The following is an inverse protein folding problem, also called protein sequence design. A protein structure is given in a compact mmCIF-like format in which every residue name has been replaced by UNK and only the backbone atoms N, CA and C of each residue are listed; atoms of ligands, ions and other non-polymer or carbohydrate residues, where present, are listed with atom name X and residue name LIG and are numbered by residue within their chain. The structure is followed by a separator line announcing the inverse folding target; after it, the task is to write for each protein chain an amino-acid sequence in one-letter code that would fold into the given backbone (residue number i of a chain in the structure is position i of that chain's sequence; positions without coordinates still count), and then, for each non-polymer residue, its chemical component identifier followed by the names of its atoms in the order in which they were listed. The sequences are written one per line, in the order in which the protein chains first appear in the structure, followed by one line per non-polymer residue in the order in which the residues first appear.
data_IF_181515885011
#
_entry.id   IF_181515885011
#
_cell.length_a   1.000
_cell.length_b   1.000
_cell.length_c   1.000
_cell.angle_alpha   90.00
_cell.angle_beta   90.00
_cell.angle_gamma   90.00
#
_symmetry.space_group_name_H-M   'P 1'
#
loop_
_entity.id
_entity.type
_entity.pdbx_description
1 polymer ?
#
# COMPACT_ATOMS: atom_id res chain seq x y z
N UNK A 1 -1.22 -31.86 -5.76
CA UNK A 1 -1.70 -31.78 -6.37
C UNK A 1 -0.58 -30.86 -7.56
N UNK A 2 -0.24 -31.40 -8.59
CA UNK A 2 0.93 -30.29 -9.16
C UNK A 2 0.08 -29.06 -10.17
N UNK A 3 0.16 -28.38 -9.64
CA UNK A 3 -0.13 -27.10 -10.77
C UNK A 3 0.78 -27.33 -11.71
N UNK A 4 0.03 -27.86 -13.32
CA UNK A 4 1.09 -27.84 -14.38
C UNK A 4 1.13 -26.13 -14.94
N UNK A 5 2.14 -25.57 -14.66
CA UNK A 5 2.65 -24.30 -15.54
C UNK A 5 2.94 -24.49 -16.67
N UNK A 6 2.26 -24.38 -17.88
CA UNK A 6 2.35 -24.67 -19.16
C UNK A 6 3.45 -23.18 -19.17
N UNK A 7 4.42 -23.84 -19.90
CA UNK A 7 5.88 -22.72 -20.47
C UNK A 7 5.01 -21.50 -21.49
N UNK A 8 5.84 -20.35 -20.40
CA UNK A 8 5.22 -19.21 -21.78
C UNK A 8 4.74 -19.60 -23.06
N UNK A 9 4.45 -19.35 -23.44
CA UNK A 9 4.02 -18.98 -25.32
C UNK A 9 5.46 -18.19 -25.61
N UNK A 10 5.95 -18.07 -26.09
CA UNK A 10 6.72 -17.35 -27.13
C UNK A 10 6.02 -16.30 -28.08
N UNK A 11 5.80 -14.89 -27.08
CA UNK A 11 5.44 -14.07 -27.99
C UNK A 11 6.34 -13.14 -28.65
N UNK A 12 5.74 -13.37 -29.93
CA UNK A 12 6.53 -12.90 -31.50
C UNK A 12 6.04 -11.38 -31.39
N UNK A 13 7.23 -10.46 -31.68
CA UNK A 13 6.91 -9.56 -31.73
C UNK A 13 6.07 -9.07 -32.98
N UNK A 14 4.97 -8.65 -33.04
CA UNK A 14 3.66 -9.23 -34.26
C UNK A 14 4.62 -7.34 -35.48
N UNK A 15 5.34 -6.89 -34.79
CA UNK A 15 5.85 -5.82 -35.88
C UNK A 15 7.39 -5.57 -35.49
N UNK A 16 8.37 -6.71 -37.01
CA UNK A 16 9.33 -6.43 -36.86
C UNK A 16 9.74 -4.77 -37.56
N UNK A 17 10.43 -4.10 -36.62
CA UNK A 17 10.99 -2.84 -36.90
C UNK A 17 12.22 -3.06 -38.29
N UNK A 18 12.19 -2.10 -39.72
CA UNK A 18 13.10 -2.34 -40.39
C UNK A 18 14.43 -2.65 -39.75
N UNK A 19 14.89 -3.12 -40.30
CA UNK A 19 16.26 -3.69 -39.53
C UNK A 19 17.46 -2.33 -39.25
N UNK A 20 17.19 -1.48 -40.27
CA UNK A 20 18.21 -0.51 -39.99
C UNK A 20 18.41 1.01 -39.15
N UNK A 21 16.79 0.76 -38.20
CA UNK A 21 16.85 1.57 -37.94
C UNK A 21 17.38 1.83 -36.36
N UNK A 22 18.06 2.28 -35.58
CA UNK A 22 18.56 2.30 -34.50
C UNK A 22 17.79 2.06 -33.55
N UNK A 23 17.92 1.31 -32.54
CA UNK A 23 16.94 1.00 -31.16
C UNK A 23 16.73 2.62 -30.37
N UNK A 24 15.29 2.80 -30.13
CA UNK A 24 15.26 3.98 -29.14
C UNK A 24 15.93 4.17 -27.91
N UNK A 25 16.12 2.92 -27.41
CA UNK A 25 16.58 2.16 -26.28
C UNK A 25 18.34 2.05 -26.66
N UNK A 26 19.20 2.83 -26.20
CA UNK A 26 20.96 2.48 -26.74
C UNK A 26 21.27 1.65 -25.28
N UNK A 27 21.30 0.46 -25.86
CA UNK A 27 21.93 -0.93 -24.43
C UNK A 27 23.07 -0.65 -24.09
N UNK A 28 24.34 -0.04 -24.75
CA UNK A 28 25.54 0.22 -24.49
C UNK A 28 25.68 1.69 -22.84
N UNK A 29 24.62 1.90 -23.33
CA UNK A 29 24.95 3.70 -22.43
C UNK A 29 24.59 2.76 -20.92
N UNK A 30 25.73 2.80 -20.27
CA UNK A 30 25.49 2.51 -18.47
C UNK A 30 25.68 3.46 -17.68
N UNK A 31 25.14 3.94 -16.31
CA UNK A 31 25.54 4.49 -15.62
C UNK A 31 26.72 5.22 -15.19
N UNK A 32 27.53 4.32 -15.02
CA UNK A 32 28.84 4.02 -14.66
C UNK A 32 29.75 5.07 -15.93
N UNK A 33 29.21 4.50 -17.08
CA UNK A 33 29.84 5.72 -18.22
C UNK A 33 29.40 7.12 -18.27
N UNK A 34 28.19 7.16 -17.74
CA UNK A 34 27.35 8.36 -18.15
C UNK A 34 27.20 9.70 -17.00
N UNK A 35 27.20 9.00 -15.83
CA UNK A 35 27.48 9.44 -14.21
C UNK A 35 28.36 8.89 -13.16
N UNK A 36 29.41 8.96 -13.56
CA UNK A 36 30.42 7.68 -12.61
C UNK A 36 30.17 8.28 -11.03
N UNK A 37 29.78 9.67 -10.79
CA UNK A 37 29.80 10.10 -9.48
C UNK A 37 28.40 9.09 -8.83
N UNK A 38 26.79 9.22 -9.26
CA UNK A 38 26.11 8.44 -9.24
C UNK A 38 26.29 6.86 -8.88
N UNK A 39 27.07 6.59 -10.23
CA UNK A 39 26.81 5.15 -10.29
C UNK A 39 27.94 4.87 -9.18
N UNK A 40 28.87 5.32 -8.28
CA UNK A 40 29.90 5.09 -7.32
C UNK A 40 28.93 5.24 -6.04
N UNK A 41 27.38 6.16 -5.69
CA UNK A 41 27.00 6.51 -4.79
C UNK A 41 26.18 4.85 -4.65
N UNK A 42 25.42 4.45 -5.55
CA UNK A 42 24.71 3.25 -5.86
C UNK A 42 25.34 2.09 -5.63
N UNK A 43 26.81 2.01 -5.71
CA UNK A 43 27.66 1.12 -5.43
C UNK A 43 28.32 0.82 -4.19
N UNK A 44 28.22 1.98 -3.05
CA UNK A 44 28.18 2.24 -2.00
C UNK A 44 27.12 2.14 -1.34
N UNK A 45 25.69 2.38 -1.42
CA UNK A 45 24.76 1.54 -0.76
C UNK A 45 24.71 0.05 -1.08
N UNK A 46 25.20 -0.26 -2.11
CA UNK A 46 24.74 -1.87 -2.13
C UNK A 46 25.64 -2.75 -1.09
N UNK A 47 26.86 -2.03 -0.74
CA UNK A 47 28.20 -2.22 -0.24
C UNK A 47 27.79 -2.28 1.08
N UNK A 48 26.84 -1.13 1.46
CA UNK A 48 26.09 -0.52 2.86
C UNK A 48 24.72 -1.61 3.28
N UNK A 49 24.15 -1.71 2.43
CA UNK A 49 23.49 -3.45 2.44
C UNK A 49 23.66 -4.26 2.75
N UNK A 50 24.86 -5.14 2.03
CA UNK A 50 25.56 -6.46 2.00
C UNK A 50 26.15 -6.28 3.56
N UNK A 51 26.78 -4.91 4.22
CA UNK A 51 28.08 -5.10 5.07
C UNK A 51 26.94 -5.10 6.51
N UNK A 52 25.91 -4.93 6.66
CA UNK A 52 25.02 -4.36 7.75
C UNK A 52 24.07 -4.68 7.98
N UNK A 53 22.97 -5.30 9.01
CA UNK A 53 22.13 -5.86 9.91
C UNK A 53 21.40 -4.75 9.58
N UNK A 54 20.13 -4.68 9.00
CA UNK A 54 19.20 -3.69 8.72
C UNK A 54 18.06 -4.10 9.81
N UNK A 55 18.19 -3.06 11.21
CA UNK A 55 17.30 -2.85 11.98
C UNK A 55 15.86 -1.57 12.14
N UNK A 56 15.84 -0.98 11.39
CA UNK A 56 14.69 -0.51 10.89
C UNK A 56 13.21 -1.06 10.56
N UNK A 57 12.45 -1.47 11.19
CA UNK A 57 11.17 -2.16 11.17
C UNK A 57 10.85 -1.65 9.87
N UNK A 58 10.66 -0.70 9.54
CA UNK A 58 10.04 -0.44 7.98
C UNK A 58 10.74 -1.02 6.58
N UNK A 59 12.06 -1.35 7.14
CA UNK A 59 12.40 -1.45 5.94
C UNK A 59 12.88 -2.97 5.60
N UNK A 60 13.42 -3.87 4.09
CA UNK A 60 13.00 -4.75 3.51
C UNK A 60 14.23 -4.66 2.62
N UNK A 61 14.89 -5.89 1.77
CA UNK A 61 15.18 -6.42 0.41
C UNK A 61 14.51 -6.39 -0.59
N UNK A 62 14.11 -5.45 -1.65
CA UNK A 62 13.50 -6.08 -2.31
C UNK A 62 14.23 -7.30 -3.20
N UNK A 63 13.28 -7.91 -4.06
CA UNK A 63 13.95 -8.70 -4.77
C UNK A 63 14.83 -8.69 -6.62
N UNK A 64 15.92 -8.99 -6.95
CA UNK A 64 16.16 -8.28 -8.07
C UNK A 64 15.21 -8.29 -9.17
N UNK A 65 14.24 -9.41 -9.05
CA UNK A 65 13.37 -9.48 -10.14
C UNK A 65 12.23 -7.96 -9.82
N UNK A 66 12.16 -7.93 -8.64
CA UNK A 66 10.88 -6.34 -8.29
C UNK A 66 11.74 -5.19 -8.29
N UNK A 67 13.46 -5.06 -8.60
CA UNK A 67 13.84 -3.88 -8.77
C UNK A 67 14.41 -4.01 -10.83
N UNK A 68 14.40 -5.37 -11.01
CA UNK A 68 14.33 -5.18 -12.99
C UNK A 68 13.25 -4.96 -13.17
N UNK A 69 12.28 -5.02 -12.53
CA UNK A 69 10.34 -4.89 -13.38
C UNK A 69 10.54 -3.66 -13.32
N UNK A 70 10.97 -2.51 -12.49
CA UNK A 70 10.57 -0.97 -11.93
C UNK A 70 11.78 -0.49 -13.36
N UNK A 71 12.62 -1.04 -13.63
CA UNK A 71 13.71 -0.62 -14.79
C UNK A 71 12.91 -0.86 -16.35
N UNK A 72 11.53 -0.69 -16.77
CA UNK A 72 11.20 -1.15 -17.65
C UNK A 72 10.55 0.11 -18.88
N UNK A 73 10.25 0.02 -19.60
CA UNK A 73 9.45 0.96 -20.37
C UNK A 73 8.17 1.43 -20.08
N UNK A 74 7.67 0.75 -18.44
CA UNK A 74 6.60 1.07 -18.53
C UNK A 74 6.61 2.64 -17.62
N UNK A 75 7.71 2.99 -17.30
CA UNK A 75 8.16 3.97 -16.31
C UNK A 75 7.73 5.14 -17.60
N UNK A 76 7.40 5.36 -19.04
CA UNK A 76 7.58 6.16 -19.75
C UNK A 76 6.08 6.24 -19.72
N UNK A 77 5.17 5.30 -19.50
CA UNK A 77 3.69 5.15 -19.68
C UNK A 77 3.00 6.22 -18.67
N UNK A 78 2.34 7.20 -19.15
CA UNK A 78 1.51 8.23 -19.07
C UNK A 78 -0.05 7.33 -18.64
N UNK A 79 -1.10 6.72 -18.04
CA UNK A 79 -2.04 5.89 -17.89
C UNK A 79 -2.90 6.46 -16.90
N UNK A 80 -3.49 7.70 -16.39
CA UNK A 80 -4.43 8.09 -16.00
C UNK A 80 -5.81 7.38 -15.97
N UNK A 81 -6.41 7.05 -14.92
CA UNK A 81 -7.73 6.61 -14.97
C UNK A 81 -7.70 5.11 -14.43
N UNK A 82 -8.32 4.28 -14.67
CA UNK A 82 -8.12 2.74 -14.61
C UNK A 82 -8.00 1.32 -15.56
N UNK A 83 -7.77 0.10 -15.68
CA UNK A 83 -7.89 -0.60 -16.33
C UNK A 83 -9.35 -0.99 -17.30
N UNK A 84 -9.22 -0.83 -18.79
CA UNK A 84 -10.45 -0.75 -19.23
C UNK A 84 -11.05 1.12 -19.44
N UNK A 85 -10.42 2.05 -18.61
CA UNK A 85 -11.08 3.06 -18.42
C UNK A 85 -10.48 4.31 -18.53
N UNK A 86 -9.27 4.50 -19.44
CA UNK A 86 -7.78 5.19 -18.95
C UNK A 86 -8.70 6.55 -20.01
N UNK A 87 -7.71 7.58 -19.82
CA UNK A 87 -7.87 9.06 -20.43
C UNK A 87 -7.13 9.00 -21.28
N UNK A 88 -5.79 8.01 -21.56
CA UNK A 88 -5.03 8.47 -23.00
C UNK A 88 -4.83 6.83 -23.20
N UNK A 89 -4.35 6.80 -24.92
CA UNK A 89 -4.68 5.47 -25.58
C UNK A 89 -3.33 5.01 -25.61
N UNK A 90 -3.36 3.88 -25.92
CA UNK A 90 -1.67 3.04 -26.02
C UNK A 90 -1.16 2.44 -24.14
N UNK A 91 -2.71 2.07 -23.75
CA UNK A 91 -2.50 1.57 -22.00
C UNK A 91 -3.05 0.17 -22.22
N UNK A 92 -3.36 -0.86 -23.04
CA UNK A 92 -3.09 -2.36 -23.59
C UNK A 92 -2.24 -2.89 -22.26
N UNK A 93 -0.97 -3.00 -22.52
CA UNK A 93 -0.24 -3.75 -21.93
C UNK A 93 -0.13 -3.23 -20.10
N UNK A 94 -0.19 -2.04 -20.15
CA UNK A 94 -0.13 -1.44 -18.94
C UNK A 94 -1.21 -2.13 -18.08
N UNK A 95 -2.66 -1.95 -18.50
CA UNK A 95 -3.92 -2.97 -18.09
C UNK A 95 -3.85 -4.20 -17.56
N UNK A 96 -2.78 -4.73 -18.17
CA UNK A 96 -2.44 -6.25 -18.16
C UNK A 96 -1.69 -6.38 -17.10
N UNK A 97 -0.69 -5.95 -17.05
CA UNK A 97 -0.33 -5.59 -15.49
C UNK A 97 -1.28 -5.14 -14.33
N UNK A 98 -1.72 -4.09 -14.60
CA UNK A 98 -2.53 -3.43 -13.52
C UNK A 98 -3.55 -4.34 -13.32
N UNK A 99 -4.17 -5.48 -14.09
CA UNK A 99 -5.06 -6.23 -13.64
C UNK A 99 -4.78 -7.30 -12.85
N UNK A 100 -3.49 -8.09 -13.34
CA UNK A 100 -2.42 -8.91 -12.58
C UNK A 100 -2.30 -8.08 -11.14
N UNK A 101 -2.04 -7.27 -10.44
CA UNK A 101 -1.77 -6.96 -9.28
C UNK A 101 -2.78 -6.80 -7.99
N UNK A 102 -3.80 -6.34 -9.57
CA UNK A 102 -5.40 -6.08 -8.58
C UNK A 102 -5.96 -7.64 -8.40
N UNK A 103 -5.42 -8.36 -9.26
CA UNK A 103 -6.23 -10.46 -8.68
C UNK A 103 -5.27 -10.75 -8.30
N UNK A 104 -3.55 -10.40 -8.35
CA UNK A 104 -2.97 -11.07 -6.91
C UNK A 104 -2.90 -11.04 -5.96
N UNK A 105 -3.28 -9.77 -5.48
CA UNK A 105 -3.56 -8.62 -4.22
C UNK A 105 -4.79 -9.49 -3.48
N UNK A 106 -5.83 -9.43 -4.35
CA UNK A 106 -6.97 -9.77 -4.01
C UNK A 106 -7.21 -11.18 -3.65
N UNK A 107 -6.16 -12.24 -4.21
CA UNK A 107 -5.91 -13.89 -3.97
C UNK A 107 -5.22 -14.07 -2.87
N UNK A 108 -4.17 -12.99 -2.59
CA UNK A 108 -3.22 -12.74 -1.62
C UNK A 108 -3.93 -12.36 -0.14
N UNK A 109 -4.64 -11.87 0.14
CA UNK A 109 -5.55 -11.41 0.98
C UNK A 109 -6.67 -12.05 1.60
N UNK A 110 -6.83 -12.50 0.17
CA UNK A 110 -8.87 -13.00 0.52
C UNK A 110 -9.27 -11.67 0.39
N UNK A 111 -9.39 -11.13 -0.20
CA UNK A 111 -10.29 -10.03 -0.67
C UNK A 111 -11.13 -9.82 -1.75
N UNK A 112 -12.32 -9.09 -1.83
CA UNK A 112 -12.99 -8.56 -2.87
C UNK A 112 -12.65 -7.17 -3.60
N UNK A 113 -12.28 -6.24 -3.19
CA UNK A 113 -11.53 -5.50 -3.66
C UNK A 113 -9.99 -4.86 -3.32
N UNK A 114 -8.99 -4.51 -4.77
CA UNK A 114 -8.27 -4.08 -4.15
C UNK A 114 -7.56 -2.73 -5.23
N UNK A 115 -7.11 -1.82 -4.90
CA UNK A 115 -6.65 -0.89 -5.55
C UNK A 115 -4.84 -0.62 -5.44
N UNK A 116 -4.31 -0.75 -6.26
CA UNK A 116 -2.48 -0.93 -6.45
C UNK A 116 -2.43 0.36 -7.11
N UNK A 117 -2.49 1.38 -7.07
CA UNK A 117 -2.56 2.61 -7.84
C UNK A 117 -1.70 3.83 -6.87
N UNK A 118 -2.23 3.59 -5.61
CA UNK A 118 -1.45 4.21 -4.46
C UNK A 118 0.26 4.48 -4.72
N UNK A 119 1.12 6.16 -4.57
CA UNK A 119 2.37 5.48 -4.52
C UNK A 119 3.20 5.35 -3.47
N UNK A 120 2.45 5.74 -2.47
CA UNK A 120 2.96 5.33 -0.69
C UNK A 120 2.10 4.97 -0.04
N UNK A 121 2.11 4.13 0.79
CA UNK A 121 1.40 3.98 2.38
C UNK A 121 0.26 5.32 2.59
N UNK A 122 1.20 6.52 2.77
CA UNK A 122 0.63 7.69 3.19
C UNK A 122 -0.06 8.34 2.05
N UNK A 123 -0.50 7.97 1.14
CA UNK A 123 -1.28 8.01 0.14
C UNK A 123 -2.25 7.63 0.19
N UNK A 124 -2.00 6.21 0.36
CA UNK A 124 -3.31 5.20 0.29
C UNK A 124 -4.29 5.40 1.93
N UNK A 125 -3.80 5.95 2.63
CA UNK A 125 -3.95 6.31 4.24
C UNK A 125 -4.82 8.01 3.56
N UNK A 126 -4.48 8.63 3.00
CA UNK A 126 -4.85 9.97 2.66
C UNK A 126 -5.91 9.93 1.63
N UNK A 127 -6.09 9.00 0.81
CA UNK A 127 -7.24 8.68 -0.26
C UNK A 127 -8.57 7.95 0.62
N UNK A 128 -8.34 7.10 2.17
CA UNK A 128 -9.01 6.10 2.83
C UNK A 128 -9.51 7.18 3.62
N UNK A 129 -8.97 8.72 4.25
CA UNK A 129 -9.66 9.70 4.83
C UNK A 129 -10.38 10.84 3.77
N UNK A 130 -9.93 11.00 3.02
CA UNK A 130 -10.36 11.71 1.53
C UNK A 130 -12.12 10.78 0.97
N UNK A 131 -12.28 9.70 1.03
CA UNK A 131 -13.27 8.88 0.70
C UNK A 131 -14.34 8.94 1.62
N UNK A 132 -14.08 8.41 2.86
CA UNK A 132 -14.42 7.99 3.92
C UNK A 132 -15.05 9.02 5.03
N UNK A 133 -14.12 10.64 5.42
CA UNK A 133 -14.28 11.19 5.89
C UNK A 133 -14.42 12.55 5.71
N UNK A 134 -14.80 13.56 6.42
CA UNK A 134 -14.86 14.69 6.28
C UNK A 134 -13.95 15.90 7.36
N UNK A 135 -13.10 16.55 6.43
CA UNK A 135 -12.31 17.66 7.47
C UNK A 135 -12.81 18.08 8.73
N UNK A 136 -12.76 18.23 9.79
CA UNK A 136 -13.23 18.48 11.24
C UNK A 136 -14.07 17.22 11.81
N UNK A 137 -13.93 15.82 10.91
CA UNK A 137 -15.14 14.69 11.46
C UNK A 137 -13.40 14.37 12.84
N UNK A 138 -14.43 13.64 13.41
CA UNK A 138 -13.45 12.81 14.76
C UNK A 138 -13.11 11.76 14.29
N UNK A 139 -11.74 11.61 14.67
CA UNK A 139 -10.85 10.02 14.42
C UNK A 139 -10.32 9.71 15.46
N UNK A 140 -10.39 8.44 15.57
CA UNK A 140 -9.62 7.95 16.75
C UNK A 140 -8.79 6.72 16.15
N UNK A 141 -7.56 6.70 16.98
CA UNK A 141 -6.24 6.16 16.02
C UNK A 141 -5.17 5.95 17.47
N UNK A 142 -4.14 4.87 17.56
CA UNK A 142 -2.91 4.90 18.35
C UNK A 142 -2.79 5.93 18.59
N UNK A 143 -1.86 6.04 20.06
CA UNK A 143 -1.11 7.10 20.23
C UNK A 143 0.36 7.34 19.52
N UNK A 144 0.81 8.05 19.26
CA UNK A 144 2.24 7.68 18.81
C UNK A 144 3.13 7.17 19.25
N UNK A 145 3.27 8.17 20.45
CA UNK A 145 4.42 7.87 21.22
C UNK A 145 4.20 6.21 22.08
N UNK A 146 3.10 5.78 21.83
CA UNK A 146 3.11 4.01 22.14
C UNK A 146 2.56 3.03 21.12
N UNK A 147 3.25 3.74 19.63
CA UNK A 147 3.23 3.19 18.44
C UNK A 147 2.40 2.89 17.62
N UNK A 148 1.66 3.71 17.21
CA UNK A 148 1.49 4.84 16.43
C UNK A 148 2.02 5.59 15.06
N UNK A 149 1.20 5.70 13.98
CA UNK A 149 1.71 5.95 12.82
C UNK A 149 1.66 7.65 12.50
N UNK A 150 2.59 8.18 11.66
CA UNK A 150 2.54 9.61 11.57
C UNK A 150 0.80 10.27 11.00
N UNK A 151 0.68 8.98 9.97
CA UNK A 151 -0.85 9.18 9.20
C UNK A 151 -1.83 8.92 9.56
N UNK A 152 -2.05 8.35 11.05
CA UNK A 152 -2.92 8.24 12.15
C UNK A 152 -3.54 9.60 12.82
N UNK A 153 -3.22 10.95 12.39
CA UNK A 153 -3.13 11.78 13.26
C UNK A 153 -1.78 12.83 14.10
N UNK A 154 -0.92 12.52 13.88
CA UNK A 154 0.10 13.55 13.91
C UNK A 154 0.04 14.73 13.80
N UNK A 155 0.16 15.94 14.75
CA UNK A 155 -0.20 17.29 14.43
C UNK A 155 0.67 17.81 13.11
N UNK A 156 2.05 17.50 13.05
CA UNK A 156 2.55 17.97 11.92
C UNK A 156 2.38 17.07 10.61
N UNK A 157 1.67 16.22 10.85
CA UNK A 157 0.59 15.34 9.27
C UNK A 157 -0.71 15.91 8.96
N UNK A 158 -1.17 15.61 7.65
CA UNK A 158 -2.26 16.23 7.42
C UNK A 158 -3.41 16.17 8.29
N UNK A 159 -3.69 14.49 8.82
CA UNK A 159 -4.53 13.99 9.57
C UNK A 159 -4.52 14.78 10.46
N UNK A 160 -3.60 14.65 11.36
CA UNK A 160 -3.60 15.45 12.36
C UNK A 160 -4.06 17.33 12.71
N UNK A 161 -3.79 17.77 11.12
CA UNK A 161 -4.60 19.41 10.60
C UNK A 161 -5.74 19.22 9.91
N UNK A 162 -6.11 18.39 9.91
CA UNK A 162 -7.54 18.68 9.01
C UNK A 162 -8.80 17.58 10.23
N UNK A 163 -8.49 17.07 10.94
CA UNK A 163 -9.02 16.16 11.53
C UNK A 163 -9.26 16.11 13.28
N UNK A 164 -9.79 16.03 14.02
CA UNK A 164 -9.92 15.99 15.50
C UNK A 164 -9.35 14.53 15.94
N UNK A 165 -7.94 14.88 16.86
CA UNK A 165 -7.67 13.28 16.65
C UNK A 165 -8.27 13.07 18.38
N UNK A 166 -8.29 11.65 18.82
CA UNK A 166 -8.65 11.21 19.95
C UNK A 166 -7.79 10.01 19.76
N UNK A 167 -6.75 9.95 20.61
CA UNK A 167 -5.70 8.90 20.57
C UNK A 167 -6.65 7.68 21.79
N UNK A 168 -6.37 6.63 21.18
CA UNK A 168 -5.98 5.21 22.44
C UNK A 168 -5.09 5.01 22.64
N UNK A 169 -4.84 4.18 23.69
CA UNK A 169 -3.68 3.50 24.50
C UNK A 169 -3.17 2.56 24.82
N UNK A 170 -2.28 2.27 25.47
CA UNK A 170 -1.42 1.01 26.16
C UNK A 170 -1.83 1.12 27.81
N UNK A 171 -2.38 0.12 27.85
CA UNK A 171 -2.18 -0.14 29.36
C UNK A 171 -0.55 -0.14 30.24
N UNK A 172 -0.88 0.86 31.07
CA UNK A 172 1.14 1.00 31.70
C UNK A 172 1.41 -0.01 31.89
N UNK A 173 0.99 -1.03 32.46
CA UNK A 173 1.36 -2.05 33.87
C UNK A 173 1.65 -3.55 32.71
N UNK A 174 0.84 -3.40 31.64
CA UNK A 174 1.12 -4.46 30.81
C UNK A 174 1.59 -4.59 29.20
N UNK A 175 1.60 -3.17 29.09
CA UNK A 175 1.85 -2.51 27.53
C UNK A 175 1.06 -2.90 26.71
N UNK A 176 -0.23 -3.75 26.84
CA UNK A 176 -1.23 -3.99 25.76
C UNK A 176 -2.07 -3.01 25.71
N UNK A 177 -2.78 -3.35 24.28
CA UNK A 177 -4.05 -2.13 24.11
C UNK A 177 -5.29 -2.51 25.16
N UNK A 178 -5.59 -1.29 25.30
CA UNK A 178 -6.21 -1.13 26.60
C UNK A 178 -7.70 -0.80 25.44
N UNK A 179 -8.39 -2.10 25.72
CA UNK A 179 -9.54 -1.96 24.78
C UNK A 179 -10.67 -1.79 25.79
N UNK A 180 -11.09 -1.53 26.49
CA UNK A 180 -12.12 -1.36 27.73
C UNK A 180 -12.09 0.47 27.81
N UNK A 181 -10.54 0.80 27.75
CA UNK A 181 -10.43 2.36 27.57
C UNK A 181 -10.40 2.92 26.30
N UNK A 182 -9.79 2.35 25.36
CA UNK A 182 -10.75 2.46 23.86
C UNK A 182 -12.47 2.38 23.56
N UNK A 183 -13.04 1.28 24.21
CA UNK A 183 -14.43 1.49 24.07
C UNK A 183 -15.31 2.78 24.49
N UNK A 184 -14.81 2.61 26.07
CA UNK A 184 -15.43 4.25 26.48
C UNK A 184 -15.12 5.42 25.53
N UNK A 185 -13.85 5.81 25.53
CA UNK A 185 -13.80 7.06 24.59
C UNK A 185 -14.13 6.86 23.25
N UNK A 186 -14.56 5.63 22.30
CA UNK A 186 -15.49 5.86 21.36
C UNK A 186 -16.82 6.06 21.78
N UNK A 187 -17.38 5.36 22.63
CA UNK A 187 -18.55 5.82 22.66
C UNK A 187 -18.65 7.32 23.29
N UNK A 188 -18.18 7.74 24.31
CA UNK A 188 -17.99 9.16 24.45
C UNK A 188 -17.64 10.42 23.17
N UNK A 189 -16.53 10.08 22.54
CA UNK A 189 -16.55 10.75 21.36
C UNK A 189 -17.30 10.22 19.87
N UNK A 190 -18.04 9.28 20.19
CA UNK A 190 -18.17 8.84 18.82
C UNK A 190 -17.44 9.32 17.46
N UNK A 191 -16.35 8.70 17.56
CA UNK A 191 -15.61 9.11 15.86
C UNK A 191 -16.12 8.33 14.42
N UNK A 192 -16.03 9.21 13.86
CA UNK A 192 -16.49 9.01 12.57
C UNK A 192 -15.34 7.69 11.64
N UNK A 193 -14.54 7.61 12.85
CA UNK A 193 -13.35 6.70 11.77
C UNK A 193 -12.66 6.31 13.30
N UNK A 194 -12.40 4.59 13.55
CA UNK A 194 -11.37 4.10 14.03
C UNK A 194 -10.23 3.33 13.42
N UNK A 195 -9.16 3.90 14.08
CA UNK A 195 -7.91 3.11 13.25
C UNK A 195 -7.25 2.23 14.13
N UNK A 196 -7.42 1.18 13.01
CA UNK A 196 -6.61 -0.17 13.89
C UNK A 196 -5.15 -0.06 13.47
N UNK A 197 -4.24 0.92 13.01
CA UNK A 197 -3.22 0.96 12.24
C UNK A 197 -2.01 1.01 13.48
N UNK A 198 -0.49 0.87 13.23
CA UNK A 198 0.49 1.26 13.92
C UNK A 198 2.01 0.44 13.57
N UNK A 199 2.97 1.21 14.14
CA UNK A 199 4.32 1.08 13.47
C UNK A 199 5.17 0.55 14.34
N UNK A 200 5.44 0.76 15.53
CA UNK A 200 5.94 0.11 16.65
C UNK A 200 5.30 -0.74 17.65
N UNK A 201 4.05 -1.35 17.48
CA UNK A 201 3.45 -2.35 18.21
C UNK A 201 3.89 -3.63 17.87
N UNK A 202 4.67 -4.58 18.94
CA UNK A 202 4.89 -5.82 18.43
C UNK A 202 3.57 -6.70 18.98
N UNK A 203 2.68 -6.87 19.91
CA UNK A 203 1.87 -7.65 19.76
C UNK A 203 0.38 -7.57 18.89
N UNK A 204 0.31 -8.96 19.15
CA UNK A 204 -1.17 -9.17 18.14
C UNK A 204 -2.65 -8.41 18.45
N UNK A 205 -3.47 -8.11 17.53
CA UNK A 205 -4.33 -7.10 17.38
C UNK A 205 -5.71 -8.19 17.71
N UNK A 206 -6.85 -7.21 18.46
CA UNK A 206 -7.95 -7.91 18.23
C UNK A 206 -9.00 -7.20 17.34
N UNK A 207 -8.81 -7.80 16.44
CA UNK A 207 -9.21 -7.34 15.19
C UNK A 207 -11.22 -7.10 15.30
N UNK A 208 -11.15 -7.96 15.81
CA UNK A 208 -12.84 -8.82 16.28
C UNK A 208 -13.22 -7.41 17.06
N UNK A 209 -12.44 -7.10 18.37
CA UNK A 209 -13.06 -6.55 19.75
C UNK A 209 -13.09 -5.12 18.87
N UNK A 210 -11.98 -4.48 18.06
CA UNK A 210 -11.87 -3.59 17.56
C UNK A 210 -12.72 -2.92 16.91
N UNK A 211 -13.51 -3.85 15.62
CA UNK A 211 -14.67 -3.76 15.34
C UNK A 211 -15.58 -3.79 15.89
N UNK A 212 -16.06 -4.85 17.08
CA UNK A 212 -16.97 -4.38 17.78
C UNK A 212 -17.27 -3.00 18.38
N UNK A 213 -15.83 -2.60 18.37
CA UNK A 213 -15.99 -1.14 19.48
C UNK A 213 -16.61 -0.03 18.52
N UNK A 214 -16.03 -0.04 17.15
CA UNK A 214 -16.29 0.71 16.14
C UNK A 214 -17.70 0.49 15.92
N UNK A 215 -18.62 -0.33 15.64
CA UNK A 215 -19.82 -0.69 15.48
C UNK A 215 -20.79 -0.02 16.75
N UNK A 216 -20.18 -0.15 17.81
CA UNK A 216 -20.95 0.10 18.99
C UNK A 216 -21.22 1.66 19.15
N UNK A 217 -19.99 2.31 18.83
CA UNK A 217 -20.03 3.97 18.16
C UNK A 217 -20.20 4.40 16.80
N UNK A 218 -20.68 3.60 15.90
CA UNK A 218 -21.44 4.05 14.89
C UNK A 218 -20.17 4.22 13.74
N UNK A 219 -18.68 3.76 14.04
CA UNK A 219 -17.62 4.47 13.23
C UNK A 219 -17.31 3.50 11.99
N UNK A 220 -16.53 3.98 11.24
CA UNK A 220 -15.99 3.14 10.31
C UNK A 220 -14.47 2.50 10.54
N UNK A 221 -14.37 1.53 10.72
CA UNK A 221 -13.25 0.82 10.86
C UNK A 221 -12.49 0.54 10.04
N UNK A 222 -11.20 1.24 10.15
CA UNK A 222 -9.69 0.93 8.68
C UNK A 222 -8.69 0.42 9.81
N UNK A 223 -7.95 -0.74 9.20
CA UNK A 223 -6.92 -0.98 9.51
C UNK A 223 -5.65 -0.31 8.45
N UNK A 224 -4.65 -0.29 8.86
CA UNK A 224 -3.29 0.19 8.23
C UNK A 224 -2.24 -1.09 8.65
N UNK A 225 -2.22 -2.28 7.58
CA UNK A 225 -1.60 -3.39 8.57
C UNK A 225 -0.06 -3.00 7.88
N UNK A 226 0.30 -2.10 7.30
CA UNK A 226 1.60 -2.14 6.81
C UNK A 226 3.06 -2.79 7.61
N UNK A 227 2.85 -2.56 8.66
CA UNK A 227 4.05 -3.18 9.34
C UNK A 227 3.99 -4.90 9.48
N UNK A 228 2.51 -5.17 9.31
CA UNK A 228 2.53 -6.90 8.99
C UNK A 228 1.79 -7.34 7.96
N UNK A 229 1.73 -6.76 6.98
CA UNK A 229 0.80 -7.14 5.57
C UNK A 229 1.96 -8.60 5.10
N UNK A 230 3.23 -8.68 5.60
CA UNK A 230 3.99 -9.99 4.58
C UNK A 230 3.48 -11.15 5.58
N UNK A 231 3.32 -10.75 7.19
CA UNK A 231 3.33 -11.98 7.90
C UNK A 231 1.64 -12.13 7.86
N UNK A 232 0.38 -11.19 7.43
CA UNK A 232 -1.23 -11.48 7.41
C UNK A 232 -0.83 -12.61 5.83
N UNK A 233 -0.15 -12.00 4.96
CA UNK A 233 -0.08 -12.85 3.60
C UNK A 233 0.76 -14.35 3.94
N UNK A 234 1.40 -14.56 4.94
CA UNK A 234 2.26 -15.93 5.70
C UNK A 234 0.89 -16.49 6.28
N UNK A 235 -0.29 -15.77 6.95
CA UNK A 235 -0.89 -16.64 7.57
C UNK A 235 -0.50 -16.27 9.75
N UNK A 236 0.68 -15.88 8.93
CA UNK A 236 1.86 -15.65 11.10
C UNK A 236 1.07 -14.24 11.85
N UNK A 237 0.38 -13.54 11.38
CA UNK A 237 -0.34 -12.47 11.84
C UNK A 237 -1.94 -12.75 11.89
N UNK A 238 -3.18 -12.29 12.21
CA UNK A 238 -3.90 -12.25 11.96
C UNK A 238 -4.84 -11.50 11.00
N UNK A 239 -5.59 -12.25 10.16
CA UNK A 239 -5.73 -11.17 8.87
C UNK A 239 -6.86 -9.87 9.32
N UNK A 240 -7.09 -8.51 8.95
CA UNK A 240 -7.80 -8.11 9.48
C UNK A 240 -9.06 -7.60 8.06
N UNK A 241 -8.72 -7.81 7.51
CA UNK A 241 -9.77 -7.97 6.20
C UNK A 241 -11.50 -8.97 6.57
N UNK A 242 -11.12 -9.48 7.26
CA UNK A 242 -12.86 -10.04 7.72
C UNK A 242 -13.69 -9.41 8.67
N UNK A 243 -12.56 -8.00 9.55
CA UNK A 243 -13.21 -7.69 10.36
C UNK A 243 -13.15 -5.83 9.94
N UNK A 244 -12.06 -5.34 9.31
CA UNK A 244 -12.30 -4.14 8.88
C UNK A 244 -13.33 -3.80 7.68
N UNK A 245 -13.76 -2.51 7.62
CA UNK A 245 -14.51 -2.11 6.40
C UNK A 245 -13.72 -1.42 5.45
N UNK A 246 -11.68 -1.01 5.70
CA UNK A 246 -10.85 -1.19 4.71
C UNK A 246 -9.76 -1.53 5.22
N UNK A 247 -8.57 -2.14 4.61
CA UNK A 247 -7.21 -2.01 4.99
C UNK A 247 -6.59 -1.72 3.95
N UNK A 248 -5.27 -0.52 4.53
CA UNK A 248 -4.78 -0.23 3.94
C UNK A 248 -3.01 -0.86 4.21
N UNK A 249 -2.21 -0.75 3.34
CA UNK A 249 -0.71 -1.34 3.17
C UNK A 249 0.34 -0.66 2.70
N UNK A 250 1.63 -0.35 2.55
CA UNK A 250 2.48 -0.27 2.23
C UNK A 250 2.86 -1.93 1.41
N UNK A 251 3.70 -1.84 -0.10
CA UNK A 251 3.62 -2.66 -0.61
C UNK A 251 5.76 -3.30 0.21
N UNK A 252 6.24 -2.19 0.62
CA UNK A 252 7.26 -2.50 0.25
C UNK A 252 8.31 -2.88 1.91
N UNK A 253 7.49 -2.93 3.17
CA UNK A 253 7.99 -3.26 4.69
C UNK A 253 8.00 -4.89 4.64
N UNK A 254 7.34 -5.11 5.54
CA UNK A 254 7.15 -6.80 5.14
C UNK A 254 6.49 -7.56 4.16
N UNK A 255 6.10 -6.99 3.70
CA UNK A 255 5.13 -7.33 2.11
C UNK A 255 6.69 -7.53 1.42
N UNK A 256 7.48 -7.04 1.26
CA UNK A 256 8.65 -7.18 0.65
C UNK A 256 8.85 -7.08 -1.01
N UNK A 257 7.91 -5.84 -1.53
CA UNK A 257 7.45 -5.61 -2.72
C UNK A 257 8.19 -4.25 -3.15
N UNK A 258 7.83 -3.47 -4.48
CA UNK A 258 7.98 -2.53 -4.73
C UNK A 258 7.77 -1.47 -3.91
N UNK A 259 8.18 0.24 -3.34
CA UNK A 259 7.54 0.74 -2.89
C UNK A 259 6.60 1.71 -3.54
N UNK A 260 5.63 1.45 -2.52
CA UNK A 260 4.20 1.83 -3.08
C UNK A 260 3.29 1.64 -1.95
N UNK A 261 2.04 1.62 -2.22
CA UNK A 261 0.55 0.96 -1.35
C UNK A 261 -0.85 0.38 -1.92
N UNK A 262 -1.44 0.17 -1.17
CA UNK A 262 -2.76 -0.63 -1.45
C UNK A 262 -3.69 -0.44 -0.73
N UNK A 263 -4.69 -0.33 -1.44
CA UNK A 263 -6.05 -0.48 -0.67
C UNK A 263 -7.06 -1.66 -0.96
N UNK A 264 -7.46 -2.22 0.11
CA UNK A 264 -8.24 -3.46 0.11
C UNK A 264 -9.39 -3.38 0.76
N UNK A 265 -10.42 -3.81 0.52
CA UNK A 265 -11.60 -4.39 0.84
C UNK A 265 -12.12 -5.67 1.13
N UNK A 266 -13.16 -6.07 1.70
CA UNK A 266 -13.66 -7.10 1.90
C UNK A 266 -15.87 -6.99 2.51
N UNK A 267 -16.66 -7.29 1.40
CA UNK A 267 -17.95 -7.38 1.99
C UNK A 267 -18.45 -5.73 1.65
N UNK A 268 -17.83 -4.78 1.18
CA UNK A 268 -18.48 -3.91 0.96
C UNK A 268 -18.81 -3.85 -0.74
N UNK A 269 -20.19 -2.82 -0.99
CA UNK A 269 -20.91 -2.38 -2.03
C UNK A 269 -19.89 -1.84 -2.88
N UNK A 270 -20.28 -1.79 -4.44
CA UNK A 270 -19.78 -0.90 -5.23
C UNK A 270 -19.56 0.04 -5.31
N UNK A 271 -20.48 1.13 -4.25
CA UNK A 271 -20.33 2.20 -4.14
C UNK A 271 -19.27 2.45 -2.99
N UNK A 272 -18.67 1.92 -2.34
CA UNK A 272 -17.93 1.76 -1.51
C UNK A 272 -16.38 2.12 -2.02
N UNK A 273 -16.67 0.65 -2.92
CA UNK A 273 -15.18 0.80 -3.87
C UNK A 273 -15.08 1.72 -4.68
N UNK A 274 -16.09 2.48 -5.00
CA UNK A 274 -15.75 3.21 -6.29
C UNK A 274 -15.33 5.12 -5.38
N UNK A 275 -16.27 4.79 -3.96
CA UNK A 275 -15.43 6.23 -3.10
C UNK A 275 -13.69 6.20 -3.37
N UNK A 276 -13.27 4.72 -3.01
CA UNK A 276 -12.25 4.76 -2.92
C UNK A 276 -11.08 5.01 -4.07
N UNK A 277 -11.72 4.33 -5.14
CA UNK A 277 -10.89 4.98 -6.81
C UNK A 277 -11.10 6.27 -6.66
N UNK A 278 -12.18 6.84 -6.83
CA UNK A 278 -12.20 8.06 -7.15
C UNK A 278 -11.33 9.09 -5.99
N UNK A 279 -11.17 8.61 -4.74
CA UNK A 279 -10.93 9.47 -3.95
C UNK A 279 -8.74 8.97 -4.36
N UNK A 280 -8.42 7.85 -4.92
CA UNK A 280 -6.81 8.13 -5.55
C UNK A 280 -7.06 8.73 -6.38
N UNK A 281 -7.88 8.26 -7.71
CA UNK A 281 -7.50 9.01 -9.24
C UNK A 281 -9.27 9.48 -9.28
N UNK A 282 -9.55 11.01 -9.81
CA UNK A 282 -8.25 11.74 -9.74
C UNK A 282 -8.34 12.32 -8.40
N UNK A 283 -8.58 11.94 -7.11
CA UNK A 283 -8.80 12.73 -5.89
C UNK A 283 -7.59 13.36 -5.34
N UNK A 284 -6.44 12.51 -5.29
CA UNK A 284 -5.19 12.72 -4.43
C UNK A 284 -3.59 12.44 -5.47
N UNK A 285 -4.19 11.72 -6.70
CA UNK A 285 -3.09 11.34 -7.99
C UNK A 285 -3.67 11.64 -8.74
N UNK A 286 -2.64 11.90 -9.87
CA UNK A 286 -3.05 12.20 -11.26
C UNK A 286 -2.22 10.53 -11.68
N UNK A 287 -1.14 10.43 -12.94
CA UNK A 287 -0.67 9.32 -13.30
C UNK A 287 -0.70 8.04 -12.76
N UNK A 288 -0.47 6.98 -12.49
CA UNK A 288 -0.14 6.15 -11.77
C UNK A 288 1.41 5.77 -12.10
N UNK A 289 2.32 5.17 -10.86
CA UNK A 289 3.95 4.51 -11.34
C UNK A 289 3.28 3.29 -12.18
N UNK A 290 3.16 3.02 -13.20
CA UNK A 290 2.98 1.84 -14.09
C UNK A 290 4.00 0.89 -13.96
N UNK A 291 5.65 1.38 -13.79
CA UNK A 291 6.23 0.26 -13.62
C UNK A 291 6.35 -0.22 -12.08
N UNK A 292 5.87 0.31 -11.50
CA UNK A 292 5.81 0.20 -9.31
C UNK A 292 4.54 -1.20 -9.81
N UNK A 293 3.62 -0.53 -10.70
CA UNK A 293 2.19 -1.52 -10.23
C UNK A 293 2.69 -2.88 -11.09
N UNK A 294 3.58 -2.87 -11.82
CA UNK A 294 3.95 -4.02 -12.54
C UNK A 294 4.92 -4.81 -11.07
N UNK A 295 5.55 -4.05 -10.68
CA UNK A 295 6.33 -4.55 -9.46
C UNK A 295 5.87 -5.22 -8.71
N UNK A 296 4.64 -4.60 -8.09
CA UNK A 296 3.50 -5.42 -7.20
C UNK A 296 2.87 -6.66 -7.71
N UNK A 297 2.48 -6.31 -9.06
CA UNK A 297 2.10 -7.66 -9.77
C UNK A 297 3.10 -8.99 -9.70
#
# INVERSE_FOLDING_TARGET
MKLGIDAPTRIEPEHSRPQDDPPMYEPSLTLATFDPELAAAVLREERRQEDHAELIASENYASPLVMAIQNTVFTNKYAEGYPGKRYYSGCEYVDVAERLAIERAKALFDCDYANVQPHAGAQANAAVFLALTHPGDTVMGMNLAQGGHLTHGNPSNFSGRHYKIVPYGLDPETGLIDYDEMERIALDTRPRMLIGGFSAYSRYKDWARMRAIADKAGAIFWVDMAHVAGLVAASEYPNPLPHAHVVTSTTHKTLRGPRGGIILAKGQDDGFYRKLDTAVFPGIQGGPLMHVIAAKA
#
